data_IF_067895628923
#
_entry.id   IF_067895628923
#
_cell.length_a   1.000
_cell.length_b   1.000
_cell.length_c   1.000
_cell.angle_alpha   90.00
_cell.angle_beta   90.00
_cell.angle_gamma   90.00
#
_symmetry.space_group_name_H-M   'P 1'
#
loop_
_entity.id
_entity.type
_entity.pdbx_description
1 polymer ?
#
# COMPACT_ATOMS: atom_id res chain seq x y z
N UNK A 1 -53.71 28.32 26.08
CA UNK A 1 -53.18 27.74 24.57
C UNK A 1 -52.31 26.13 25.17
N UNK A 2 -52.78 25.34 24.45
CA UNK A 2 -52.18 23.60 24.61
C UNK A 2 -50.62 24.38 23.70
N UNK A 3 -49.58 23.01 24.00
CA UNK A 3 -48.52 23.59 23.17
C UNK A 3 -48.35 22.54 22.37
N UNK A 4 -48.90 22.79 21.20
CA UNK A 4 -48.18 21.61 20.34
C UNK A 4 -47.06 21.45 20.22
N UNK A 5 -46.40 20.54 21.24
CA UNK A 5 -44.70 19.95 20.42
C UNK A 5 -44.88 19.47 19.41
N UNK A 6 -43.79 18.96 18.71
CA UNK A 6 -43.68 18.27 17.09
C UNK A 6 -44.13 16.55 18.04
N UNK A 7 -45.01 15.93 18.08
CA UNK A 7 -45.25 14.78 17.69
C UNK A 7 -44.51 14.04 16.66
N UNK A 8 -43.27 14.53 16.04
CA UNK A 8 -42.44 13.76 14.93
C UNK A 8 -42.10 12.67 15.96
N UNK A 9 -42.77 11.50 16.02
CA UNK A 9 -41.70 10.34 15.93
C UNK A 9 -40.89 10.13 14.86
N UNK A 10 -39.42 10.55 14.51
CA UNK A 10 -38.78 10.19 13.92
C UNK A 10 -39.03 8.50 14.02
N UNK A 11 -39.95 7.78 13.27
CA UNK A 11 -39.77 6.58 12.80
C UNK A 11 -37.94 6.35 12.47
N UNK A 12 -37.64 6.09 13.94
CA UNK A 12 -35.94 5.48 13.95
C UNK A 12 -35.76 4.17 13.11
N UNK A 13 -35.65 4.40 11.98
CA UNK A 13 -35.43 3.12 11.06
C UNK A 13 -34.56 1.68 11.66
N UNK A 14 -35.11 0.66 12.37
CA UNK A 14 -34.85 -0.07 13.81
C UNK A 14 -34.45 -0.79 12.53
N UNK A 15 -33.39 -0.81 12.77
CA UNK A 15 -32.38 -1.80 11.28
C UNK A 15 -32.72 -3.32 11.42
N UNK A 16 -33.42 -3.55 10.60
CA UNK A 16 -33.84 -4.98 10.64
C UNK A 16 -32.91 -5.87 11.52
N UNK A 17 -33.79 -6.86 12.34
CA UNK A 17 -32.94 -7.71 13.06
C UNK A 17 -32.25 -8.82 12.18
N UNK A 18 -30.81 -8.35 12.39
CA UNK A 18 -30.13 -9.68 11.62
C UNK A 18 -30.10 -10.43 11.84
N UNK A 19 -30.59 -11.79 11.37
CA UNK A 19 -29.94 -13.12 11.50
C UNK A 19 -29.33 -13.97 12.24
N UNK A 20 -29.25 -14.20 13.42
CA UNK A 20 -28.31 -14.70 14.14
C UNK A 20 -27.26 -15.79 13.25
N UNK A 21 -27.72 -16.30 12.92
CA UNK A 21 -26.82 -17.34 11.89
C UNK A 21 -26.29 -16.13 10.76
N UNK A 22 -26.51 -15.72 10.38
CA UNK A 22 -25.73 -14.34 9.71
C UNK A 22 -24.70 -13.48 10.08
N UNK A 23 -24.97 -13.34 11.67
CA UNK A 23 -24.49 -12.47 12.45
C UNK A 23 -22.94 -13.22 12.81
N UNK A 24 -23.57 -14.55 13.38
CA UNK A 24 -21.99 -15.90 13.62
C UNK A 24 -21.52 -15.89 12.01
N UNK A 25 -21.82 -16.23 11.12
CA UNK A 25 -21.05 -16.31 9.69
C UNK A 25 -20.24 -15.29 9.41
N UNK A 26 -20.66 -14.17 9.67
CA UNK A 26 -19.98 -12.54 9.33
C UNK A 26 -18.91 -12.46 10.20
N UNK A 27 -18.76 -13.09 11.76
CA UNK A 27 -18.11 -12.87 12.31
C UNK A 27 -17.13 -13.76 12.31
N UNK A 28 -17.49 -14.92 11.88
CA UNK A 28 -16.58 -16.25 11.45
C UNK A 28 -15.81 -15.85 10.44
N UNK A 29 -16.45 -15.41 9.30
CA UNK A 29 -15.77 -14.62 7.86
C UNK A 29 -14.69 -14.15 8.24
N UNK A 30 -14.54 -13.10 9.15
CA UNK A 30 -13.97 -11.98 9.50
C UNK A 30 -12.58 -12.21 10.13
N UNK A 31 -12.79 -13.79 11.37
CA UNK A 31 -11.77 -13.65 12.00
C UNK A 31 -10.91 -14.49 11.47
N UNK A 32 -11.46 -15.17 10.27
CA UNK A 32 -10.69 -16.58 9.49
C UNK A 32 -10.12 -15.76 8.90
N UNK A 33 -10.40 -14.70 7.84
CA UNK A 33 -9.73 -13.89 7.42
C UNK A 33 -8.78 -13.41 7.58
N UNK A 34 -8.70 -12.42 8.91
CA UNK A 34 -7.65 -12.14 9.67
C UNK A 34 -6.34 -13.19 10.53
N UNK A 35 -7.28 -13.91 10.43
CA UNK A 35 -6.51 -15.46 11.14
C UNK A 35 -5.34 -15.60 10.02
N UNK A 36 -5.36 -15.69 8.37
CA UNK A 36 -5.33 -16.29 7.72
C UNK A 36 -3.80 -15.00 6.96
N UNK A 37 -4.46 -13.86 7.14
CA UNK A 37 -3.53 -12.74 7.17
C UNK A 37 -2.54 -12.62 7.89
N UNK A 38 -2.82 -12.77 9.12
CA UNK A 38 -1.74 -12.88 9.83
C UNK A 38 -0.83 -14.25 10.15
N UNK A 39 -1.33 -15.78 9.80
CA UNK A 39 -0.31 -16.25 9.18
C UNK A 39 0.34 -16.25 8.60
N UNK A 40 -0.53 -16.22 7.63
CA UNK A 40 0.55 -15.68 5.76
C UNK A 40 1.78 -15.11 6.21
N UNK A 41 1.73 -13.74 6.89
CA UNK A 41 2.22 -13.07 6.85
C UNK A 41 3.55 -13.51 8.18
N UNK A 42 3.14 -13.59 9.00
CA UNK A 42 4.10 -14.50 9.90
C UNK A 42 4.84 -15.29 9.57
N UNK A 43 4.58 -16.06 8.68
CA UNK A 43 5.39 -17.33 7.89
C UNK A 43 6.20 -16.84 6.55
N UNK A 44 5.18 -16.11 6.05
CA UNK A 44 6.07 -15.58 4.50
C UNK A 44 7.64 -14.55 5.55
N UNK A 45 7.30 -13.90 6.24
CA UNK A 45 8.70 -13.10 6.74
C UNK A 45 9.49 -13.44 7.12
N UNK A 46 9.38 -14.93 7.95
CA UNK A 46 10.37 -15.88 8.69
C UNK A 46 10.86 -16.74 7.64
N UNK A 47 10.34 -17.24 6.65
CA UNK A 47 11.08 -17.82 5.25
C UNK A 47 11.68 -17.01 4.50
N UNK A 48 11.47 -15.69 4.10
CA UNK A 48 12.14 -15.02 3.03
C UNK A 48 13.38 -14.82 3.43
N UNK A 49 14.42 -14.44 4.83
CA UNK A 49 15.68 -14.19 5.30
C UNK A 49 16.47 -16.11 4.70
N UNK A 50 15.23 -17.27 4.44
CA UNK A 50 16.26 -18.09 4.90
C UNK A 50 16.02 -19.02 3.22
N UNK A 51 15.21 -18.43 2.00
CA UNK A 51 15.39 -19.12 1.44
C UNK A 51 15.98 -17.60 0.59
N UNK A 52 16.58 -16.40 1.07
CA UNK A 52 17.40 -15.81 0.46
C UNK A 52 19.02 -16.39 1.08
N UNK A 53 19.02 -16.96 2.05
CA UNK A 53 20.85 -17.86 2.10
C UNK A 53 20.50 -18.45 0.96
N UNK A 54 19.55 -19.36 0.98
CA UNK A 54 19.74 -20.52 -0.06
C UNK A 54 19.84 -20.26 -1.32
N UNK A 55 19.72 -18.87 -1.56
CA UNK A 55 20.07 -18.10 -3.17
C UNK A 55 18.92 -18.74 -3.80
N UNK A 56 17.71 -18.87 -3.41
CA UNK A 56 16.63 -19.06 -4.40
C UNK A 56 16.14 -17.60 -5.15
N UNK A 57 15.51 -17.61 -6.26
CA UNK A 57 15.30 -16.44 -7.13
C UNK A 57 13.80 -16.81 -7.95
N UNK A 58 13.61 -15.67 -8.66
CA UNK A 58 12.58 -15.49 -9.49
C UNK A 58 11.30 -16.45 -8.78
N UNK A 59 10.62 -17.23 -10.08
CA UNK A 59 9.72 -18.29 -9.96
C UNK A 59 9.62 -19.16 -8.92
N UNK A 60 11.03 -19.90 -8.65
CA UNK A 60 11.10 -20.85 -7.46
C UNK A 60 10.69 -20.48 -6.14
N UNK A 61 11.90 -19.03 -6.09
CA UNK A 61 11.36 -18.04 -4.75
C UNK A 61 9.87 -17.63 -4.70
N UNK A 62 9.04 -17.36 -5.44
CA UNK A 62 7.46 -17.69 -5.66
C UNK A 62 6.85 -18.32 -5.18
N UNK A 63 6.88 -19.23 -5.96
CA UNK A 63 6.34 -20.89 -5.75
C UNK A 63 6.60 -21.28 -4.18
N UNK A 64 7.85 -21.43 -4.00
CA UNK A 64 8.23 -21.58 -2.26
C UNK A 64 7.16 -20.72 -1.17
N UNK A 65 7.61 -19.62 -1.19
CA UNK A 65 7.27 -18.32 -0.47
C UNK A 65 5.21 -18.75 -0.76
N UNK A 66 4.26 -19.20 -1.51
CA UNK A 66 3.24 -19.25 -1.76
C UNK A 66 2.67 -20.56 -0.92
N UNK A 67 4.04 -21.57 -1.35
CA UNK A 67 3.62 -22.99 -0.28
C UNK A 67 3.36 -22.65 1.16
N UNK A 68 4.48 -21.63 1.45
CA UNK A 68 4.71 -21.60 3.17
C UNK A 68 3.65 -20.67 3.91
N UNK A 69 3.15 -19.57 2.61
CA UNK A 69 1.92 -18.57 2.50
C UNK A 69 0.61 -19.22 2.91
N UNK A 70 0.53 -20.39 1.63
CA UNK A 70 -0.53 -20.98 1.91
C UNK A 70 -0.74 -21.65 3.59
N UNK A 71 0.27 -22.39 3.76
CA UNK A 71 0.01 -23.33 4.91
C UNK A 71 0.25 -22.44 6.09
N UNK A 72 0.36 -21.22 6.13
CA UNK A 72 0.45 -19.56 6.93
C UNK A 72 -0.86 -19.71 7.12
N UNK A 73 -1.43 -19.13 6.20
CA UNK A 73 -2.87 -18.89 6.12
C UNK A 73 -4.29 -19.98 6.79
N UNK A 74 -3.66 -21.37 6.35
CA UNK A 74 -4.83 -22.32 6.68
C UNK A 74 -4.96 -22.46 7.93
N UNK A 75 -3.75 -22.49 8.78
CA UNK A 75 -3.24 -22.49 10.06
C UNK A 75 -3.31 -21.41 10.82
N UNK A 76 -3.39 -20.21 10.41
CA UNK A 76 -3.80 -18.88 10.92
C UNK A 76 -5.40 -19.20 11.01
N UNK A 77 -5.91 -18.99 10.20
CA UNK A 77 -7.65 -19.20 9.49
C UNK A 77 -8.48 -20.51 11.02
N UNK A 78 -7.21 -21.59 10.62
CA UNK A 78 -8.02 -22.40 11.52
C UNK A 78 -7.95 -22.05 13.34
N UNK A 79 -7.19 -21.80 13.81
CA UNK A 79 -6.76 -20.85 15.00
C UNK A 79 -7.62 -20.23 14.82
N UNK A 80 -8.11 -19.31 14.33
CA UNK A 80 -8.52 -17.71 14.80
C UNK A 80 -9.90 -18.58 14.88
N UNK A 81 -10.58 -19.61 14.01
CA UNK A 81 -11.66 -19.68 13.90
C UNK A 81 -12.23 -20.30 15.45
N UNK A 82 -11.35 -21.08 15.77
CA UNK A 82 -10.98 -21.97 16.45
C UNK A 82 -11.82 -21.09 18.35
N UNK A 83 -10.56 -19.98 18.49
CA UNK A 83 -10.60 -19.08 19.45
C UNK A 83 -12.20 -18.62 19.26
N UNK A 84 -12.72 -18.01 18.22
CA UNK A 84 -13.95 -17.36 17.89
C UNK A 84 -15.06 -18.22 18.18
N UNK A 85 -14.89 -19.64 18.18
CA UNK A 85 -15.98 -20.46 18.63
C UNK A 85 -15.96 -20.73 20.08
N UNK A 86 -14.60 -20.38 20.40
CA UNK A 86 -14.63 -20.82 21.89
C UNK A 86 -15.43 -19.15 22.91
N UNK A 87 -14.95 -17.91 21.65
CA UNK A 87 -15.77 -16.90 22.49
C UNK A 87 -17.59 -16.57 22.40
N UNK A 88 -17.90 -17.04 20.93
CA UNK A 88 -18.97 -16.92 20.66
C UNK A 88 -19.86 -17.65 21.51
N UNK A 89 -19.22 -18.91 21.95
CA UNK A 89 -20.14 -19.35 23.19
C UNK A 89 -19.93 -19.08 24.75
N UNK A 90 -19.33 -18.32 24.62
CA UNK A 90 -18.82 -17.30 25.98
C UNK A 90 -19.96 -16.29 26.10
N UNK A 91 -19.86 -15.48 25.13
CA UNK A 91 -20.65 -14.51 24.92
C UNK A 91 -22.11 -14.86 24.47
N UNK A 92 -22.94 -15.64 24.13
CA UNK A 92 -24.16 -16.01 23.59
C UNK A 92 -24.32 -15.77 22.11
N UNK A 93 -25.64 -15.23 22.01
CA UNK A 93 -26.60 -14.85 21.28
C UNK A 93 -26.17 -13.19 21.10
N UNK A 94 -26.11 -12.31 22.00
CA UNK A 94 -25.99 -10.91 22.15
C UNK A 94 -24.79 -10.30 21.47
N UNK A 95 -23.64 -11.31 22.11
CA UNK A 95 -22.51 -10.54 21.57
C UNK A 95 -21.94 -11.61 20.43
N UNK A 96 -22.41 -12.00 19.61
CA UNK A 96 -22.47 -12.28 18.10
C UNK A 96 -22.84 -11.30 17.65
N UNK A 97 -23.77 -10.87 17.67
CA UNK A 97 -24.73 -9.63 17.75
C UNK A 97 -23.79 -7.98 17.43
N UNK A 98 -23.66 -7.72 18.29
CA UNK A 98 -22.50 -6.66 19.41
C UNK A 98 -21.56 -6.84 18.20
N UNK A 99 -20.72 -7.36 17.90
CA UNK A 99 -19.72 -7.92 17.09
C UNK A 99 -19.86 -7.74 15.96
N UNK A 100 -20.67 -8.15 15.24
CA UNK A 100 -20.87 -8.25 13.87
C UNK A 100 -21.34 -6.34 13.59
N UNK A 101 -22.39 -5.83 14.24
CA UNK A 101 -22.62 -4.83 14.10
C UNK A 101 -21.54 -3.89 14.42
N UNK A 102 -20.42 -4.02 15.26
CA UNK A 102 -19.25 -3.43 15.31
C UNK A 102 -18.48 -3.07 14.36
N UNK A 103 -18.40 -4.54 13.54
CA UNK A 103 -17.58 -4.82 12.26
C UNK A 103 -18.09 -4.09 11.10
N UNK A 104 -19.60 -4.31 10.77
CA UNK A 104 -20.28 -3.08 9.98
C UNK A 104 -20.09 -1.77 10.03
N UNK A 105 -20.14 -1.33 11.17
CA UNK A 105 -19.29 -0.12 11.35
C UNK A 105 -18.61 0.81 11.51
N UNK A 106 -17.31 -0.40 11.62
CA UNK A 106 -16.08 0.17 11.15
C UNK A 106 -15.07 0.31 9.89
N UNK A 107 -14.95 1.27 9.58
CA UNK A 107 -15.12 2.18 8.34
C UNK A 107 -13.68 1.23 7.43
N UNK A 108 -12.40 1.44 8.33
CA UNK A 108 -10.97 1.10 8.35
C UNK A 108 -10.78 -0.47 7.97
N UNK A 109 -11.76 -1.27 8.96
CA UNK A 109 -12.07 -2.27 8.83
C UNK A 109 -12.67 -3.13 7.21
N UNK A 110 -13.50 -2.68 7.11
CA UNK A 110 -14.21 -2.81 5.80
C UNK A 110 -13.35 -2.66 4.81
N UNK A 111 -12.85 -1.91 4.85
CA UNK A 111 -11.66 -1.20 3.51
C UNK A 111 -11.16 -2.50 3.67
N UNK A 112 -9.87 -2.63 4.64
CA UNK A 112 -8.75 -3.54 4.37
C UNK A 112 -9.33 -5.18 4.11
N UNK A 113 -10.61 -5.67 4.90
CA UNK A 113 -11.15 -6.85 4.70
C UNK A 113 -11.42 -6.34 2.96
N UNK A 114 -11.92 -5.28 2.19
CA UNK A 114 -12.24 -5.28 0.60
C UNK A 114 -10.86 -5.39 -0.13
N UNK A 115 -9.79 -4.71 0.20
CA UNK A 115 -8.40 -4.80 -0.05
C UNK A 115 -8.17 -5.93 -0.24
N UNK A 116 -8.14 -7.07 0.98
CA UNK A 116 -7.88 -8.06 1.14
C UNK A 116 -8.50 -9.31 0.04
N UNK A 117 -9.63 -8.88 -0.10
CA UNK A 117 -10.34 -9.72 -1.25
C UNK A 117 -9.79 -9.53 -2.61
N UNK A 118 -10.30 -8.34 -2.54
CA UNK A 118 -9.64 -7.72 -4.36
C UNK A 118 -7.81 -8.47 -4.73
N UNK A 119 -7.11 -8.19 -3.95
CA UNK A 119 -5.54 -8.46 -3.95
C UNK A 119 -5.79 -10.15 -3.40
N UNK A 120 -6.49 -11.22 -2.98
CA UNK A 120 -6.61 -12.37 -3.19
C UNK A 120 -7.34 -12.98 -4.19
N UNK A 121 -8.15 -11.89 -4.66
CA UNK A 121 -8.63 -12.36 -6.16
C UNK A 121 -7.43 -11.84 -7.31
N UNK A 122 -6.92 -11.06 -7.25
CA UNK A 122 -5.69 -10.76 -8.24
C UNK A 122 -4.95 -11.61 -7.65
N UNK A 123 -4.12 -11.94 -6.90
CA UNK A 123 -2.81 -13.23 -6.59
C UNK A 123 -3.91 -14.49 -6.76
N UNK A 124 -4.74 -15.22 -6.84
CA UNK A 124 -5.89 -16.29 -7.47
C UNK A 124 -5.17 -16.30 -9.15
N UNK A 125 -5.80 -15.14 -9.90
CA UNK A 125 -5.38 -15.21 -11.20
C UNK A 125 -4.14 -15.15 -11.18
N UNK A 126 -3.65 -14.32 -10.59
CA UNK A 126 -1.98 -14.16 -11.22
C UNK A 126 -1.16 -15.54 -11.06
N UNK A 127 -1.37 -16.13 -10.19
CA UNK A 127 -0.85 -17.55 -10.16
C UNK A 127 -1.45 -18.62 -10.79
N UNK A 128 -2.58 -18.56 -10.70
CA UNK A 128 -3.18 -19.70 -11.81
C UNK A 128 -2.30 -19.36 -13.27
N UNK A 129 -2.51 -18.35 -13.85
CA UNK A 129 -1.87 -18.15 -14.73
C UNK A 129 0.02 -18.00 -14.66
N UNK A 130 0.42 -17.52 -14.01
CA UNK A 130 2.44 -17.93 -13.90
C UNK A 130 2.79 -19.19 -12.95
N UNK A 131 1.85 -19.55 -12.66
CA UNK A 131 2.60 -21.19 -11.81
C UNK A 131 2.36 -22.74 -12.64
N UNK A 132 1.20 -21.99 -13.55
CA UNK A 132 0.54 -23.20 -14.63
C UNK A 132 0.58 -24.71 -13.72
N UNK A 133 -0.13 -24.58 -12.75
CA UNK A 133 -0.70 -25.61 -11.60
C UNK A 133 -1.86 -25.59 -11.52
N UNK A 134 -2.98 -25.09 -12.78
CA UNK A 134 -4.30 -24.99 -12.17
C UNK A 134 -4.36 -24.37 -10.90
N UNK A 135 -5.43 -25.47 -10.42
CA UNK A 135 -6.38 -24.96 -8.95
C UNK A 135 -5.14 -24.29 -7.94
N UNK A 136 -4.24 -25.51 -8.12
CA UNK A 136 -3.28 -25.02 -6.53
C UNK A 136 -2.36 -24.02 -6.55
N UNK A 137 -1.97 -23.68 -8.16
CA UNK A 137 -1.30 -21.86 -8.49
C UNK A 137 -2.19 -21.18 -8.22
N UNK A 138 -3.43 -20.79 -8.59
CA UNK A 138 -4.45 -20.01 -7.81
C UNK A 138 -4.62 -19.48 -6.30
N UNK A 139 -4.55 -21.16 -5.17
CA UNK A 139 -4.28 -20.88 -4.08
C UNK A 139 -2.95 -20.71 -3.55
N UNK A 140 -1.91 -20.77 -4.10
CA UNK A 140 -0.94 -20.26 -3.79
C UNK A 140 -0.18 -18.38 -3.31
N UNK A 141 -0.95 -18.12 -5.57
CA UNK A 141 -1.09 -17.00 -5.74
C UNK A 141 -2.10 -15.85 -4.65
N UNK A 142 -3.45 -16.61 -4.24
CA UNK A 142 -4.28 -15.99 -3.09
C UNK A 142 -3.72 -15.94 -2.03
N UNK A 143 -3.02 -17.10 -1.68
CA UNK A 143 -2.47 -16.58 -0.22
C UNK A 143 -1.33 -15.68 0.18
N UNK A 144 -0.78 -15.61 -0.98
CA UNK A 144 0.72 -14.70 -1.02
C UNK A 144 -0.59 -13.12 -1.41
N UNK A 145 -1.12 -13.23 -2.30
CA UNK A 145 -2.14 -11.77 -2.29
C UNK A 145 -2.90 -11.34 -1.06
N UNK A 146 -3.22 -12.12 0.17
CA UNK A 146 -3.75 -11.98 1.33
C UNK A 146 -2.84 -11.02 2.23
N UNK A 147 -1.35 -11.63 2.29
CA UNK A 147 -0.27 -10.91 2.65
C UNK A 147 0.09 -10.08 2.29
N UNK A 148 -0.18 -9.66 1.02
CA UNK A 148 0.28 -8.21 0.21
C UNK A 148 -0.38 -7.29 0.34
N UNK A 149 -2.08 -7.47 0.35
CA UNK A 149 -3.08 -6.36 0.79
C UNK A 149 -2.59 -5.94 2.39
N UNK A 150 -2.43 -6.57 3.29
CA UNK A 150 -2.40 -6.03 4.55
C UNK A 150 -1.22 -5.50 4.88
N UNK A 151 0.19 -5.77 3.63
CA UNK A 151 1.35 -5.31 3.55
C UNK A 151 1.08 -3.99 2.77
N UNK A 152 0.36 -3.63 1.79
CA UNK A 152 -0.28 -2.07 1.23
C UNK A 152 -1.20 -1.30 1.84
N UNK A 153 -1.55 -1.94 2.70
CA UNK A 153 -2.57 -1.15 3.71
C UNK A 153 -2.06 -0.39 4.71
N UNK A 154 -0.47 -1.32 5.70
CA UNK A 154 -0.14 -0.93 6.60
C UNK A 154 0.82 0.02 5.47
N UNK A 155 1.58 -0.27 4.49
CA UNK A 155 2.23 1.00 3.67
C UNK A 155 1.60 2.40 4.05
N UNK A 156 0.51 2.27 3.32
CA UNK A 156 -0.49 3.50 2.97
C UNK A 156 -1.15 3.79 4.24
N UNK A 157 -1.23 3.60 5.51
CA UNK A 157 -1.83 4.12 6.78
C UNK A 157 -0.20 4.58 7.18
N UNK A 158 0.95 4.19 7.36
CA UNK A 158 2.15 4.57 7.66
C UNK A 158 2.20 5.93 6.74
N UNK A 159 2.43 6.07 5.01
CA UNK A 159 2.40 7.28 4.56
C UNK A 159 1.55 7.90 5.18
N UNK A 160 0.37 8.13 5.53
CA UNK A 160 -0.77 8.81 5.74
C UNK A 160 -0.23 9.49 6.65
N UNK A 161 0.21 8.75 7.88
CA UNK A 161 0.26 9.06 9.07
C UNK A 161 1.83 10.11 9.36
N UNK A 162 2.85 9.89 8.30
CA UNK A 162 3.64 10.35 8.23
C UNK A 162 3.66 11.94 8.06
N UNK A 163 2.69 11.77 6.67
CA UNK A 163 2.71 12.50 6.12
C UNK A 163 2.09 14.29 6.89
N UNK A 164 1.04 13.67 7.48
CA UNK A 164 0.48 14.79 8.56
C UNK A 164 0.95 15.09 9.48
N UNK A 165 2.40 14.17 10.24
CA UNK A 165 3.46 14.20 11.34
C UNK A 165 4.32 15.73 10.66
N UNK A 166 4.92 15.71 9.21
CA UNK A 166 5.41 16.18 9.02
C UNK A 166 4.93 17.64 8.48
N UNK A 167 3.43 17.56 7.97
CA UNK A 167 2.31 18.83 7.62
C UNK A 167 2.46 19.87 9.00
N UNK A 168 1.77 19.40 10.16
CA UNK A 168 1.33 19.82 11.51
C UNK A 168 3.11 20.60 12.24
N UNK A 169 4.11 19.49 11.83
CA UNK A 169 5.26 20.41 12.49
C UNK A 169 5.75 21.55 11.80
N UNK A 170 5.52 21.40 9.98
CA UNK A 170 5.78 22.23 9.25
C UNK A 170 4.74 23.83 9.38
N UNK A 171 3.29 23.54 9.32
CA UNK A 171 2.29 24.74 9.88
C UNK A 171 2.49 25.40 10.63
N UNK A 172 2.71 24.37 12.06
CA UNK A 172 2.97 25.20 13.63
C UNK A 172 4.00 26.19 13.22
N UNK A 173 5.03 26.14 12.77
CA UNK A 173 6.26 26.81 12.21
C UNK A 173 6.02 28.45 11.43
N UNK A 174 4.66 28.21 10.45
CA UNK A 174 4.52 28.79 9.63
C UNK A 174 3.89 29.70 10.14
N UNK A 175 4.31 31.03 11.06
CA UNK A 175 4.07 32.52 11.16
C UNK A 175 4.97 32.71 9.89
N UNK A 176 4.30 33.37 9.05
CA UNK A 176 5.59 34.19 7.82
C UNK A 176 6.17 34.35 6.29
N UNK A 177 6.54 32.78 6.66
CA UNK A 177 7.25 32.41 5.47
C UNK A 177 6.75 31.46 4.51
N UNK A 178 6.86 31.45 2.98
CA UNK A 178 6.02 30.35 2.47
C UNK A 178 6.79 29.13 2.03
N UNK A 179 5.59 28.17 1.81
CA UNK A 179 6.35 27.13 1.70
C UNK A 179 6.91 26.41 0.56
N UNK A 180 8.26 25.35 0.72
CA UNK A 180 8.79 24.79 -0.36
C UNK A 180 8.96 23.83 0.08
N UNK A 181 8.44 22.86 -0.79
CA UNK A 181 8.18 21.53 -0.68
C UNK A 181 9.06 20.45 -1.15
N UNK A 182 10.49 20.32 -1.06
CA UNK A 182 11.43 19.52 -2.19
C UNK A 182 11.04 18.30 -2.43
N UNK A 183 10.51 17.36 -3.56
CA UNK A 183 10.53 16.16 -3.75
C UNK A 183 11.35 15.81 -4.83
N UNK A 184 12.31 15.08 -4.91
CA UNK A 184 13.29 14.53 -5.68
C UNK A 184 14.08 15.24 -6.65
N UNK A 185 14.26 16.92 -6.00
CA UNK A 185 14.96 18.06 -7.15
C UNK A 185 13.77 19.00 -7.83
N UNK A 186 12.52 18.53 -7.61
CA UNK A 186 11.45 19.33 -8.03
C UNK A 186 11.23 20.30 -6.37
N UNK A 187 10.86 21.49 -7.00
CA UNK A 187 10.69 23.12 -5.97
C UNK A 187 9.15 23.23 -6.03
N UNK A 188 8.15 21.96 -5.33
CA UNK A 188 6.57 22.62 -5.24
C UNK A 188 6.29 24.35 -4.30
N UNK A 189 6.31 25.35 -5.04
CA UNK A 189 6.26 26.08 -4.21
C UNK A 189 4.71 26.58 -3.78
N UNK A 190 4.11 26.31 -2.67
CA UNK A 190 2.51 26.49 -2.45
C UNK A 190 2.77 27.96 -1.90
N UNK A 191 2.30 29.44 -2.57
CA UNK A 191 2.21 30.66 -2.41
C UNK A 191 0.99 30.44 -0.81
N UNK A 192 1.87 31.08 -0.05
CA UNK A 192 0.68 32.00 1.35
C UNK A 192 0.21 32.78 1.20
N UNK A 193 -1.32 32.27 1.03
CA UNK A 193 -2.42 33.06 1.30
C UNK A 193 -2.19 33.89 2.22
N UNK A 194 -2.40 35.58 2.19
CA UNK A 194 -2.67 36.42 2.58
C UNK A 194 -3.74 35.96 4.03
N UNK A 195 -3.83 36.34 5.08
CA UNK A 195 -4.69 36.01 6.26
C UNK A 195 -6.30 36.50 6.08
N UNK A 196 -6.60 37.61 4.93
CA UNK A 196 -7.91 38.45 4.91
C UNK A 196 -9.08 38.05 3.58
N UNK A 197 -8.39 36.81 3.50
CA UNK A 197 -9.36 36.28 2.28
C UNK A 197 -10.48 34.80 3.37
N UNK A 198 -11.25 34.86 3.06
CA UNK A 198 -11.97 33.91 3.19
C UNK A 198 -12.57 32.85 1.81
N UNK A 199 -12.06 31.70 2.73
CA UNK A 199 -12.29 30.69 1.34
C UNK A 199 -13.46 30.28 0.54
N UNK A 200 -13.74 30.79 0.06
CA UNK A 200 -14.77 30.81 -0.75
C UNK A 200 -14.54 30.58 -2.91
N UNK A 201 -14.39 29.98 -3.31
CA UNK A 201 -14.61 29.94 -4.73
C UNK A 201 -13.27 30.23 -5.72
N UNK A 202 -12.19 30.30 -5.52
CA UNK A 202 -10.53 30.60 -5.90
C UNK A 202 -9.81 29.57 -6.25
N UNK A 203 -9.65 28.80 -7.54
CA UNK A 203 -9.04 27.83 -7.51
C UNK A 203 -7.26 28.11 -6.74
N UNK A 204 -6.55 26.98 -6.45
CA UNK A 204 -5.51 27.13 -6.48
C UNK A 204 -4.51 26.67 -7.56
N UNK A 205 -3.43 27.63 -7.27
CA UNK A 205 -2.69 27.22 -8.97
C UNK A 205 -1.09 26.98 -7.96
N UNK A 206 -0.70 25.64 -8.53
CA UNK A 206 0.23 25.04 -8.15
C UNK A 206 1.28 24.59 -9.47
N UNK A 207 2.58 25.51 -9.36
CA UNK A 207 3.54 25.39 -9.82
C UNK A 207 4.98 24.27 -10.10
N UNK A 208 4.81 23.58 -10.61
CA UNK A 208 6.07 23.12 -10.83
C UNK A 208 7.23 23.44 -11.45
N UNK A 209 8.51 23.50 -10.60
CA UNK A 209 9.49 23.90 -11.33
C UNK A 209 10.25 22.96 -11.27
N UNK A 210 11.38 22.42 -12.84
CA UNK A 210 12.42 21.87 -12.53
C UNK A 210 13.87 22.74 -12.57
N UNK A 211 14.57 22.14 -11.67
CA UNK A 211 15.84 23.11 -11.05
C UNK A 211 16.67 23.78 -12.48
N UNK A 212 16.52 22.85 -13.36
CA UNK A 212 17.08 22.57 -14.76
C UNK A 212 16.48 23.26 -15.88
N UNK A 213 15.49 23.43 -16.20
CA UNK A 213 14.75 23.90 -17.88
C UNK A 213 13.58 24.78 -17.09
N UNK A 214 13.39 25.95 -18.29
CA UNK A 214 12.25 27.15 -17.90
C UNK A 214 10.83 26.66 -18.33
N UNK A 215 10.65 25.51 -18.23
CA UNK A 215 8.83 24.74 -18.34
C UNK A 215 8.10 25.14 -16.90
N UNK A 216 7.10 25.67 -16.57
CA UNK A 216 6.37 25.60 -15.32
C UNK A 216 5.14 25.10 -15.65
N UNK A 217 4.51 24.05 -15.52
CA UNK A 217 3.73 23.46 -15.68
C UNK A 217 2.53 24.10 -14.16
N UNK A 218 1.65 24.85 -14.55
CA UNK A 218 0.60 25.21 -13.81
C UNK A 218 -0.80 24.52 -13.78
N UNK A 219 -1.30 23.93 -12.90
CA UNK A 219 -2.27 23.05 -12.50
C UNK A 219 -3.42 23.79 -11.61
N UNK A 220 -4.26 23.95 -12.02
CA UNK A 220 -5.61 24.32 -11.10
C UNK A 220 -6.49 23.30 -10.83
N UNK A 221 -6.96 23.23 -9.47
CA UNK A 221 -7.71 22.16 -9.24
C UNK A 221 -8.25 22.21 -7.95
N UNK A 222 -9.32 21.25 -7.89
CA UNK A 222 -10.24 21.46 -6.19
C UNK A 222 -9.63 21.07 -5.25
N UNK A 223 -9.37 21.40 -3.52
CA UNK A 223 -7.99 20.89 -3.03
C UNK A 223 -8.77 19.39 -2.87
N UNK A 224 -10.12 18.88 -2.84
CA UNK A 224 -10.49 17.58 -2.90
C UNK A 224 -9.66 16.49 -3.77
N UNK A 225 -9.34 16.97 -4.79
CA UNK A 225 -8.23 16.12 -5.80
C UNK A 225 -6.45 16.16 -5.78
N UNK A 226 -6.43 16.79 -4.57
CA UNK A 226 -5.08 17.26 -4.49
C UNK A 226 -4.45 15.70 -4.13
N UNK A 227 -5.11 14.38 -3.33
CA UNK A 227 -4.56 13.27 -3.19
C UNK A 227 -4.14 12.88 -4.56
N UNK A 228 -5.32 12.94 -5.55
CA UNK A 228 -5.27 12.43 -6.76
C UNK A 228 -4.00 12.86 -7.38
N UNK A 229 -4.05 13.90 -7.65
CA UNK A 229 -2.75 15.11 -8.36
C UNK A 229 -1.42 14.59 -7.78
N UNK A 230 -1.49 14.61 -6.12
CA UNK A 230 0.07 14.17 -5.44
C UNK A 230 0.18 12.47 -6.11
N UNK A 231 -0.50 11.85 -6.25
CA UNK A 231 -0.50 10.42 -6.77
C UNK A 231 0.19 10.57 -8.43
N UNK A 232 -0.67 11.32 -9.51
CA UNK A 232 -0.34 11.26 -10.59
C UNK A 232 1.04 11.98 -10.80
N UNK A 233 1.42 12.76 -9.88
CA UNK A 233 2.76 13.71 -10.15
C UNK A 233 3.90 12.85 -9.60
N UNK A 234 3.71 11.69 -8.79
CA UNK A 234 4.62 10.83 -8.42
C UNK A 234 5.06 9.88 -9.20
N UNK A 235 3.74 9.19 -10.32
CA UNK A 235 3.47 8.23 -11.17
C UNK A 235 4.62 8.97 -12.20
N UNK A 236 4.08 10.00 -12.32
CA UNK A 236 4.58 10.55 -13.38
C UNK A 236 6.45 10.70 -12.98
N UNK A 237 6.45 11.08 -12.02
CA UNK A 237 8.52 11.37 -12.09
C UNK A 237 9.03 10.13 -12.17
N UNK A 238 7.94 9.14 -11.26
CA UNK A 238 8.30 7.68 -11.37
C UNK A 238 9.10 6.82 -12.54
N UNK A 239 7.72 7.21 -13.47
CA UNK A 239 7.98 7.07 -14.96
C UNK A 239 9.49 7.68 -16.09
N UNK A 240 9.76 8.80 -15.62
CA UNK A 240 10.48 9.78 -15.81
C UNK A 240 11.99 9.06 -15.40
N UNK A 241 11.84 9.24 -14.10
CA UNK A 241 13.14 8.39 -13.51
C UNK A 241 13.67 7.28 -14.18
N UNK A 242 12.72 6.33 -14.39
CA UNK A 242 12.60 4.85 -15.76
C UNK A 242 13.59 5.08 -16.60
N UNK A 243 13.14 6.17 -17.57
CA UNK A 243 13.29 6.30 -18.80
C UNK A 243 14.88 7.06 -19.09
N UNK A 244 15.38 8.15 -17.60
CA UNK A 244 16.72 8.57 -18.10
C UNK A 244 17.50 7.69 -16.96
N UNK A 245 17.34 6.67 -16.24
CA UNK A 245 18.65 5.63 -15.91
C UNK A 245 18.44 4.72 -17.52
N UNK A 246 17.68 4.88 -18.83
CA UNK A 246 17.90 4.01 -19.51
C UNK A 246 18.59 4.93 -20.77
N UNK A 247 19.11 5.74 -20.56
CA UNK A 247 19.98 6.94 -21.39
C UNK A 247 21.38 6.99 -21.47
N UNK A 248 22.37 5.98 -20.35
CA UNK A 248 23.85 6.23 -19.73
C UNK A 248 24.56 4.42 -20.37
N UNK A 249 23.68 4.06 -20.99
CA UNK A 249 24.76 2.75 -21.96
C UNK A 249 24.32 2.85 -23.69
N UNK A 250 24.80 3.71 -24.41
CA UNK A 250 24.82 3.55 -25.88
C UNK A 250 25.86 5.08 -26.50
N UNK A 251 26.70 4.95 -27.17
CA UNK A 251 27.58 5.80 -27.94
C UNK A 251 28.51 6.72 -27.07
N UNK A 252 29.85 6.65 -27.80
CA UNK A 252 30.73 6.75 -28.43
C UNK A 252 31.68 5.70 -29.14
N UNK A 253 32.08 4.91 -29.94
CA UNK A 253 33.38 4.62 -30.72
C UNK A 253 33.52 5.75 -31.38
N UNK A 254 35.09 5.79 -31.14
CA UNK A 254 35.85 7.00 -31.77
C UNK A 254 37.42 5.99 -32.05
N UNK A 255 37.32 5.61 -33.42
CA UNK A 255 38.89 4.77 -33.92
C UNK A 255 39.88 6.08 -34.32
N UNK A 256 41.00 5.88 -33.92
CA UNK A 256 42.41 6.19 -34.54
C UNK A 256 43.49 5.09 -34.20
N UNK A 257 43.59 4.05 -36.01
CA UNK A 257 44.73 3.90 -36.09
C UNK A 257 45.87 3.25 -35.41
N UNK A 258 46.38 2.25 -36.44
CA UNK A 258 47.69 1.27 -35.83
C UNK A 258 48.89 1.71 -35.49
N UNK A 259 49.84 1.54 -34.37
CA UNK A 259 51.18 1.57 -34.96
C UNK A 259 51.81 0.94 -33.64
N UNK A 260 52.79 -0.29 -33.95
CA UNK A 260 53.59 -0.86 -33.55
C UNK A 260 53.83 -1.22 -32.34
N UNK A 261 54.09 -2.91 -32.35
CA UNK A 261 55.16 -3.46 -31.45
C UNK A 261 56.19 -3.01 -30.79
N UNK A 262 56.14 -2.56 -29.33
CA UNK A 262 57.95 -2.84 -28.90
C UNK A 262 57.44 -3.80 -27.72
N UNK A 263 58.19 -4.99 -27.44
CA UNK A 263 58.13 -5.52 -26.45
C UNK A 263 59.04 -4.85 -25.26
N UNK A 264 57.99 -5.34 -24.17
CA UNK A 264 58.94 -5.40 -22.28
C UNK A 264 58.67 -6.51 -21.95
N UNK A 265 60.08 -6.64 -21.67
CA UNK A 265 60.98 -7.86 -20.97
C UNK A 265 60.44 -7.61 -19.34
N UNK A 266 59.92 -8.12 -18.75
CA UNK A 266 60.56 -7.97 -17.28
C UNK A 266 61.56 -8.64 -16.26
N UNK A 267 62.53 -9.26 -16.58
CA UNK A 267 63.33 -10.05 -16.06
C UNK A 267 63.02 -10.19 -14.83
N UNK A 268 62.94 -11.28 -13.90
CA UNK A 268 63.35 -12.00 -12.55
C UNK A 268 64.50 -12.15 -12.25
N UNK A 269 65.38 -11.51 -11.54
CA UNK A 269 66.34 -11.82 -10.37
C UNK A 269 66.03 -12.47 -9.89
N UNK A 270 66.46 -13.31 -9.04
CA UNK A 270 66.53 -14.48 -7.90
C UNK A 270 68.24 -14.33 -7.36
N UNK A 271 68.48 -14.32 -6.13
CA UNK A 271 69.70 -14.97 -5.61
C UNK A 271 71.09 -14.48 -5.75
N UNK A 272 71.28 -13.64 -4.76
CA UNK A 272 72.24 -13.86 -3.48
C UNK A 272 72.75 -12.92 -2.65
#
# INVERSE_FOLDING_TARGET
MPNSGPTEEEDLDVPEPIPHERAVAEVYLHTMTRGAQVGSIFVSVLAVPVYWKRGLRGRLLLGRLGQISLVGSVLGGAIMAMGTNQKLKESGAWGAYDRAYRLRNNAGQKTLDALSYTTAAVGLFAGTVLLNKGIYGGLLGASSGLSLGVLEYVGLTMYQNVGLTVYERYSGRAGTQGFHIFVDGCILLIPALPPEHPPSSQPYSVSLGASRSASSLRVQAPLESLPTLLSMVLKITASECGTCLKCRRTSSVGTLGPFSRKNFLIRSSKDT
#
